data_IF_573946868597
#
_entry.id   IF_573946868597
#
_cell.length_a   1.000
_cell.length_b   1.000
_cell.length_c   1.000
_cell.angle_alpha   90.00
_cell.angle_beta   90.00
_cell.angle_gamma   90.00
#
_symmetry.space_group_name_H-M   'P 1'
#
loop_
_entity.id
_entity.type
_entity.pdbx_description
1 polymer ?
#
# COMPACT_ATOMS: atom_id res chain seq x y z
N UNK A 1 -24.48 -13.84 -7.60
CA UNK A 1 -24.15 -12.15 -7.52
C UNK A 1 -23.24 -11.40 -8.61
N UNK A 2 -23.23 -10.80 -8.97
CA UNK A 2 -21.86 -10.23 -10.31
C UNK A 2 -20.58 -10.11 -9.41
N UNK A 3 -19.45 -10.58 -10.09
CA UNK A 3 -18.12 -10.30 -9.39
C UNK A 3 -18.47 -8.61 -8.85
N UNK A 4 -18.70 -7.90 -9.95
CA UNK A 4 -18.27 -5.90 -9.11
C UNK A 4 -19.59 -5.64 -8.07
N UNK A 5 -20.67 -6.51 -8.00
CA UNK A 5 -21.57 -6.66 -6.53
C UNK A 5 -20.71 -7.29 -5.57
N UNK A 6 -20.14 -8.15 -5.62
CA UNK A 6 -19.18 -8.79 -4.56
C UNK A 6 -17.73 -7.64 -4.09
N UNK A 7 -17.07 -7.39 -5.03
CA UNK A 7 -16.69 -6.23 -4.72
C UNK A 7 -16.88 -4.89 -3.92
N UNK A 8 -18.12 -4.71 -4.75
CA UNK A 8 -18.45 -3.26 -3.78
C UNK A 8 -18.75 -3.58 -2.39
N UNK A 9 -19.06 -5.05 -1.93
CA UNK A 9 -19.79 -5.28 -1.15
C UNK A 9 -18.42 -5.50 0.31
N UNK A 10 -17.54 -5.98 -0.17
CA UNK A 10 -16.35 -6.41 0.44
C UNK A 10 -15.66 -5.06 0.79
N UNK A 11 -15.70 -3.78 -0.31
CA UNK A 11 -15.37 -2.88 0.26
C UNK A 11 -16.20 -2.12 1.21
N UNK A 12 -17.33 -2.28 1.41
CA UNK A 12 -18.25 -1.70 2.15
C UNK A 12 -18.29 -2.20 3.03
N UNK A 13 -17.97 -3.75 3.18
CA UNK A 13 -18.17 -4.53 4.86
C UNK A 13 -16.67 -3.90 5.39
N UNK A 14 -15.30 -3.76 4.71
CA UNK A 14 -14.32 -3.28 5.42
C UNK A 14 -14.71 -1.75 5.95
N UNK A 15 -14.47 -0.69 5.27
CA UNK A 15 -15.75 0.67 6.07
C UNK A 15 -13.96 1.39 6.13
N UNK A 16 -14.09 1.65 7.23
CA UNK A 16 -12.69 2.39 7.75
C UNK A 16 -11.19 1.55 7.33
N UNK A 17 -11.49 0.12 7.53
CA UNK A 17 -10.49 -0.59 7.09
C UNK A 17 -9.92 -0.87 5.64
N UNK A 18 -11.20 -0.66 4.50
CA UNK A 18 -10.37 -0.05 3.13
C UNK A 18 -9.02 0.54 3.13
N UNK A 19 -8.44 -0.04 2.56
CA UNK A 19 -7.14 0.13 2.20
C UNK A 19 -7.04 1.66 1.67
N UNK A 20 -7.18 2.14 0.90
CA UNK A 20 -7.71 3.26 0.35
C UNK A 20 -7.76 4.97 1.27
N UNK A 21 -8.62 3.93 2.44
CA UNK A 21 -9.41 5.31 3.15
C UNK A 21 -8.44 5.10 4.32
N UNK A 22 -7.64 4.07 4.77
CA UNK A 22 -6.59 4.26 5.35
C UNK A 22 -5.12 5.42 4.69
N UNK A 23 -5.04 4.95 3.94
CA UNK A 23 -3.67 6.00 3.20
C UNK A 23 -4.43 7.43 3.08
N UNK A 24 -5.98 7.80 2.88
CA UNK A 24 -6.40 8.86 2.78
C UNK A 24 -6.41 9.59 3.94
N UNK A 25 -7.15 9.15 5.16
CA UNK A 25 -7.27 9.56 5.81
C UNK A 25 -6.46 9.57 7.55
N UNK A 26 -5.18 8.64 6.97
CA UNK A 26 -4.38 8.43 8.40
C UNK A 26 -2.57 9.07 7.69
N UNK A 27 -2.75 8.22 6.33
CA UNK A 27 -0.53 8.83 6.12
C UNK A 27 -1.45 10.17 5.30
N UNK A 28 -1.82 10.42 4.17
CA UNK A 28 -2.13 12.00 3.69
C UNK A 28 -1.92 13.20 4.55
N UNK A 29 -2.68 12.55 5.85
CA UNK A 29 -2.89 13.83 6.71
C UNK A 29 -1.57 14.44 7.13
N UNK A 30 -0.89 13.00 7.32
CA UNK A 30 0.66 13.67 8.10
C UNK A 30 1.53 14.29 7.38
N UNK A 31 2.22 14.81 7.74
CA UNK A 31 3.88 15.48 6.71
C UNK A 31 4.04 14.04 6.41
N UNK A 32 4.08 14.25 4.71
CA UNK A 32 4.95 13.04 4.08
C UNK A 32 5.76 13.29 2.58
N UNK A 33 6.58 12.41 2.50
CA UNK A 33 7.50 12.83 1.17
C UNK A 33 6.89 11.32 0.69
N UNK A 34 6.74 11.82 -0.75
CA UNK A 34 6.87 11.12 -1.75
C UNK A 34 7.76 9.81 -2.39
N UNK A 35 7.73 8.68 -2.29
CA UNK A 35 8.80 7.40 -2.80
C UNK A 35 7.92 7.19 -4.28
N UNK A 36 9.27 7.07 -4.88
CA UNK A 36 9.13 6.27 -6.16
C UNK A 36 9.92 4.85 -6.07
N UNK A 37 8.55 4.11 -6.84
CA UNK A 37 9.20 2.51 -6.97
C UNK A 37 9.22 2.62 -8.58
N UNK A 38 11.18 2.81 -8.98
CA UNK A 38 12.04 2.46 -10.44
C UNK A 38 11.22 0.87 -10.25
N UNK A 39 10.91 1.30 -11.85
CA UNK A 39 10.39 -0.41 -12.60
C UNK A 39 9.35 -1.08 -12.17
N UNK A 40 8.52 -0.85 -11.01
CA UNK A 40 7.69 -1.70 -10.34
C UNK A 40 6.62 -2.43 -10.94
N UNK A 41 6.96 -3.82 -11.46
CA UNK A 41 6.03 -4.38 -12.22
C UNK A 41 4.99 -4.81 -11.37
N UNK A 42 3.43 -5.65 -12.15
CA UNK A 42 2.57 -5.76 -11.23
C UNK A 42 2.31 -6.99 -10.71
N UNK A 43 2.86 -7.97 -11.48
CA UNK A 43 3.76 -9.03 -11.21
C UNK A 43 4.64 -9.62 -9.82
N UNK A 44 5.47 -8.82 -9.59
CA UNK A 44 6.97 -8.55 -8.87
C UNK A 44 6.28 -9.16 -7.72
N UNK A 45 7.38 -9.90 -7.32
CA UNK A 45 7.91 -10.55 -5.81
C UNK A 45 8.41 -9.59 -4.79
N UNK A 46 7.52 -9.79 -3.87
CA UNK A 46 7.90 -9.03 -2.81
C UNK A 46 8.38 -9.76 -1.64
N UNK A 47 9.75 -9.34 -1.04
CA UNK A 47 10.15 -9.97 0.14
C UNK A 47 10.72 -9.00 1.20
N UNK A 48 10.73 -9.19 2.12
CA UNK A 48 11.88 -8.33 3.16
C UNK A 48 12.56 -9.50 3.83
N UNK A 49 14.11 -8.93 4.00
CA UNK A 49 15.55 -9.90 3.94
C UNK A 49 16.32 -9.04 5.58
N UNK A 50 16.32 -9.71 6.10
CA UNK A 50 17.33 -9.27 7.12
C UNK A 50 18.79 -9.46 6.76
N UNK A 51 19.36 -8.31 6.66
CA UNK A 51 20.86 -8.50 6.30
C UNK A 51 22.28 -7.71 6.82
N UNK A 52 23.46 -8.00 6.31
CA UNK A 52 24.33 -7.50 7.42
C UNK A 52 24.30 -6.02 6.92
N UNK A 53 23.69 -5.60 6.83
CA UNK A 53 23.68 -3.95 6.35
C UNK A 53 22.36 -3.79 6.90
N UNK A 54 21.54 -4.21 7.15
CA UNK A 54 20.44 -3.88 7.78
C UNK A 54 18.84 -4.45 6.89
N UNK A 55 17.86 -3.83 7.50
CA UNK A 55 16.79 -4.75 6.81
C UNK A 55 16.81 -4.34 5.47
N UNK A 56 16.58 -5.16 4.27
CA UNK A 56 16.61 -4.85 2.59
C UNK A 56 15.17 -5.27 2.02
N UNK A 57 14.44 -4.69 1.65
CA UNK A 57 13.22 -4.65 1.09
C UNK A 57 13.08 -5.39 -0.34
N UNK A 58 12.99 -6.52 -1.00
CA UNK A 58 13.26 -7.40 -2.51
C UNK A 58 12.13 -7.13 -3.37
N UNK A 59 12.17 -5.77 -4.34
CA UNK A 59 10.79 -6.20 -5.20
C UNK A 59 11.43 -6.46 -6.58
N UNK A 60 10.63 -7.56 -6.85
CA UNK A 60 11.46 -8.38 -8.15
C UNK A 60 13.08 -8.42 -8.20
N UNK A 61 13.69 -8.00 -8.97
CA UNK A 61 15.21 -8.04 -8.80
C UNK A 61 15.86 -6.61 -8.73
N UNK A 62 14.88 -5.96 -7.67
CA UNK A 62 15.48 -4.83 -6.86
C UNK A 62 15.70 -5.03 -5.90
N UNK A 63 16.52 -4.09 -5.23
CA UNK A 63 17.02 -4.13 -3.56
C UNK A 63 16.53 -2.40 -3.08
N UNK A 64 15.90 -2.41 -1.93
CA UNK A 64 15.86 -1.48 -1.30
C UNK A 64 16.46 -1.40 0.27
N UNK A 65 17.85 -0.94 0.74
CA UNK A 65 18.20 -0.66 1.82
C UNK A 65 16.74 -0.09 2.58
N UNK A 66 16.34 -0.66 3.81
CA UNK A 66 15.70 0.41 4.57
C UNK A 66 15.92 0.65 6.15
N UNK A 67 15.98 1.79 6.26
CA UNK A 67 15.99 2.15 7.96
C UNK A 67 15.62 1.13 8.78
N UNK A 68 14.45 0.77 9.26
CA UNK A 68 14.47 -0.15 9.93
C UNK A 68 13.26 -1.23 8.98
N UNK A 69 12.41 -2.48 10.11
CA UNK A 69 11.73 -3.12 9.54
C UNK A 69 10.26 -2.21 9.23
N UNK A 70 9.96 -1.57 10.09
CA UNK A 70 8.60 -0.96 9.80
C UNK A 70 8.42 -0.24 8.49
N UNK A 71 9.72 0.73 8.07
CA UNK A 71 9.61 1.44 6.76
C UNK A 71 9.58 0.17 6.08
N UNK A 72 10.24 -0.82 5.49
CA UNK A 72 10.23 -1.88 4.36
C UNK A 72 9.01 -2.37 4.72
N UNK A 73 8.01 -3.14 6.34
CA UNK A 73 6.85 -3.52 6.44
C UNK A 73 6.10 -2.37 5.15
N UNK A 74 6.04 -1.27 5.58
CA UNK A 74 5.25 0.00 4.53
C UNK A 74 4.97 -0.46 3.52
N UNK A 75 6.48 0.08 3.18
CA UNK A 75 6.42 0.05 1.50
C UNK A 75 6.24 -1.40 0.77
N UNK A 76 6.51 -2.26 1.77
CA UNK A 76 5.51 -4.11 0.78
C UNK A 76 4.52 -3.80 0.36
N UNK A 77 3.48 -3.38 1.37
CA UNK A 77 2.45 -3.28 1.37
C UNK A 77 2.22 -2.49 -0.32
N UNK A 78 2.62 -1.38 -0.41
CA UNK A 78 2.46 -0.79 -1.41
C UNK A 78 2.94 -1.07 -2.97
N UNK A 79 4.44 -1.88 -2.73
CA UNK A 79 4.82 -2.56 -3.69
C UNK A 79 4.03 -3.43 -4.53
N UNK A 80 3.64 -4.70 -3.22
CA UNK A 80 2.82 -6.09 -3.81
C UNK A 80 1.63 -4.88 -4.53
N UNK A 81 0.99 -3.67 -4.16
CA UNK A 81 -0.16 -3.35 -5.09
C UNK A 81 0.49 -2.53 -5.93
N UNK A 82 1.66 -2.68 -6.41
CA UNK A 82 1.87 -2.09 -7.29
C UNK A 82 2.05 -0.75 -8.10
N UNK A 83 1.66 -0.12 -6.55
CA UNK A 83 1.68 1.66 -6.73
C UNK A 83 3.42 2.14 -6.62
N UNK A 84 3.29 2.66 -8.37
CA UNK A 84 4.66 3.26 -8.23
C UNK A 84 5.43 4.35 -7.04
N UNK A 85 4.01 5.50 -6.94
CA UNK A 85 4.34 6.09 -6.31
C UNK A 85 3.47 6.68 -5.03
N UNK A 86 3.83 6.71 -3.77
CA UNK A 86 3.30 6.66 -2.38
C UNK A 86 3.96 7.78 -1.88
N UNK A 87 3.07 7.94 -0.60
CA UNK A 87 3.23 9.22 0.58
C UNK A 87 3.79 7.87 1.53
N UNK A 88 5.15 8.57 2.01
CA UNK A 88 5.62 8.07 2.97
C UNK A 88 5.78 9.03 4.30
N UNK A 89 5.67 8.87 5.71
CA UNK A 89 5.64 9.79 6.49
C UNK A 89 7.11 10.11 7.24
N UNK A 90 6.78 11.39 7.37
CA UNK A 90 8.47 11.92 7.81
C UNK A 90 8.60 11.58 9.36
N UNK A 91 7.37 11.47 10.24
CA UNK A 91 7.72 11.05 11.26
C UNK A 91 8.03 9.43 11.56
N UNK A 92 8.60 8.59 11.80
CA UNK A 92 9.11 7.34 11.47
C UNK A 92 8.34 6.97 13.05
N UNK A 93 8.19 7.14 14.23
CA UNK A 93 7.34 6.81 15.07
C UNK A 93 5.75 5.88 14.46
N UNK A 94 5.62 7.00 13.51
CA UNK A 94 3.98 6.51 13.31
C UNK A 94 3.99 5.02 12.15
N UNK A 95 5.15 5.41 11.28
CA UNK A 95 4.93 4.05 10.32
C UNK A 95 5.01 2.95 10.73
N UNK A 96 5.11 2.45 11.94
CA UNK A 96 5.19 0.98 12.26
C UNK A 96 3.57 0.88 13.06
N UNK A 97 2.62 1.60 13.50
CA UNK A 97 1.70 1.21 13.70
C UNK A 97 1.03 1.48 11.94
N UNK A 98 1.41 2.34 10.91
CA UNK A 98 0.40 2.38 9.70
C UNK A 98 0.93 1.09 8.75
N UNK A 99 2.17 0.51 9.16
CA UNK A 99 2.13 -0.69 8.75
C UNK A 99 1.21 -2.07 8.77
N UNK A 100 0.93 -1.80 10.17
CA UNK A 100 0.49 -2.97 10.80
C UNK A 100 -1.35 -2.72 10.50
N UNK A 101 -1.73 -1.23 10.69
CA UNK A 101 -3.25 -1.29 9.75
C UNK A 101 -2.91 -1.62 8.13
N UNK A 102 -2.09 -1.17 7.52
CA UNK A 102 -2.07 -1.34 5.99
C UNK A 102 -2.21 -2.93 5.47
N UNK A 103 -0.98 -3.35 6.56
CA UNK A 103 -1.44 -5.52 6.32
C UNK A 103 -2.46 -6.07 6.76
N UNK A 104 -2.68 -5.19 8.01
CA UNK A 104 -4.47 -5.72 8.39
C UNK A 104 -5.40 -5.98 7.41
N UNK A 105 -5.30 -4.57 6.74
CA UNK A 105 -6.59 -4.62 5.31
C UNK A 105 -6.15 -5.36 4.50
N UNK A 106 -4.53 -5.01 3.85
CA UNK A 106 -4.44 -6.62 2.86
C UNK A 106 -4.63 -7.54 3.05
N UNK A 107 -4.66 -8.13 4.10
CA UNK A 107 -4.82 -9.74 4.42
C UNK A 107 -6.29 -9.76 4.56
N UNK A 108 -6.87 -9.11 5.18
CA UNK A 108 -8.66 -8.65 4.95
C UNK A 108 -9.22 -9.00 3.73
N UNK A 109 -8.88 -7.94 3.07
CA UNK A 109 -9.29 -7.93 1.43
C UNK A 109 -9.16 -9.41 0.97
N UNK A 110 -8.35 -10.06 0.84
CA UNK A 110 -7.80 -11.39 0.54
C UNK A 110 -8.95 -12.70 1.09
N UNK A 111 -8.77 -12.21 2.82
CA UNK A 111 -9.88 -13.36 3.23
C UNK A 111 -11.23 -12.85 3.30
N UNK A 112 -11.81 -12.18 3.13
CA UNK A 112 -13.26 -11.48 2.41
C UNK A 112 -12.99 -12.47 1.33
N UNK A 113 -12.44 -12.07 0.71
CA UNK A 113 -12.49 -12.69 -1.25
C UNK A 113 -13.14 -14.23 -0.76
N UNK A 114 -12.06 -14.61 0.36
CA UNK A 114 -12.25 -16.69 0.00
C UNK A 114 -13.67 -16.41 0.67
N UNK A 115 -13.75 -16.06 2.02
CA UNK A 115 -14.99 -16.16 2.44
C UNK A 115 -16.40 -15.60 1.83
N UNK A 116 -16.12 -14.57 1.22
CA UNK A 116 -17.84 -14.17 -0.03
C UNK A 116 -18.01 -14.76 -0.90
N UNK A 117 -17.02 -15.43 -1.42
CA UNK A 117 -16.60 -16.67 -3.08
C UNK A 117 -16.58 -17.68 -2.71
N UNK A 118 -16.71 -18.37 -1.25
CA UNK A 118 -16.20 -19.86 -1.13
C UNK A 118 -16.97 -20.90 -1.79
N UNK A 119 -18.26 -20.47 -2.49
CA UNK A 119 -18.88 -21.23 -3.31
C UNK A 119 -18.62 -20.92 -4.65
N UNK A 120 -17.66 -20.29 -5.26
CA UNK A 120 -17.13 -19.82 -5.99
C UNK A 120 -15.84 -20.75 -6.53
N UNK A 121 -15.77 -20.90 -8.07
CA UNK A 121 -14.27 -21.34 -8.41
C UNK A 121 -13.09 -20.56 -8.20
N UNK A 122 -12.09 -21.34 -8.07
CA UNK A 122 -10.64 -20.66 -7.70
C UNK A 122 -10.23 -19.57 -8.78
N UNK A 123 -10.89 -19.68 -10.32
CA UNK A 123 -10.68 -18.52 -10.95
C UNK A 123 -11.38 -17.89 -11.12
N UNK A 124 -12.58 -17.60 -10.28
CA UNK A 124 -13.64 -16.41 -9.90
C UNK A 124 -13.20 -15.79 -9.11
N UNK A 125 -12.62 -16.29 -7.86
CA UNK A 125 -12.10 -15.99 -6.39
C UNK A 125 -10.86 -15.17 -6.96
N UNK A 126 -9.67 -15.65 -7.83
CA UNK A 126 -8.50 -15.05 -7.84
C UNK A 126 -9.13 -13.63 -9.19
N UNK A 127 -10.12 -13.79 -10.08
CA UNK A 127 -10.66 -12.35 -10.67
C UNK A 127 -10.69 -11.14 -9.88
N UNK A 128 -12.24 -11.72 -8.49
CA UNK A 128 -12.78 -11.23 -7.64
C UNK A 128 -11.06 -10.15 -6.70
N UNK A 129 -9.99 -11.39 -6.86
CA UNK A 129 -9.02 -10.24 -5.93
C UNK A 129 -8.67 -9.45 -6.69
N UNK A 130 -8.28 -9.92 -7.68
CA UNK A 130 -7.81 -9.10 -9.08
C UNK A 130 -8.19 -7.69 -8.90
N UNK A 131 -9.51 -7.65 -9.57
CA UNK A 131 -10.41 -6.66 -8.87
C UNK A 131 -10.44 -5.64 -8.34
N UNK A 132 -10.60 -6.57 -6.93
CA UNK A 132 -10.27 -5.33 -5.45
C UNK A 132 -8.57 -5.50 -5.06
N UNK A 133 -7.83 -5.33 -5.82
CA UNK A 133 -6.58 -4.95 -5.67
C UNK A 133 -6.31 -3.99 -6.90
N UNK A 134 -6.93 -4.36 -7.87
CA UNK A 134 -6.83 -2.98 -9.09
C UNK A 134 -7.33 -1.69 -8.50
N UNK A 135 -8.56 -1.39 -7.97
CA UNK A 135 -9.26 -0.94 -7.63
C UNK A 135 -8.37 0.15 -6.57
N UNK A 136 -7.99 -0.85 -5.56
CA UNK A 136 -7.19 -0.30 -4.55
C UNK A 136 -5.93 0.69 -5.13
N UNK A 137 -5.45 -0.19 -5.52
CA UNK A 137 -4.01 0.70 -6.37
C UNK A 137 -4.63 1.81 -6.70
N UNK A 138 -5.81 1.68 -7.63
CA UNK A 138 -6.41 2.77 -8.63
C UNK A 138 -6.67 4.13 -7.80
N UNK A 139 -7.45 3.90 -6.81
CA UNK A 139 -7.65 5.19 -5.72
C UNK A 139 -6.53 5.32 -4.65
N UNK A 140 -5.40 4.58 -4.26
CA UNK A 140 -4.45 5.25 -3.78
C UNK A 140 -3.61 6.43 -4.54
N UNK A 141 -3.62 5.49 -6.46
CA UNK A 141 -2.57 6.47 -7.27
C UNK A 141 -3.17 7.78 -7.35
N UNK A 142 -5.03 7.64 -7.39
CA UNK A 142 -5.56 8.89 -7.73
C UNK A 142 -5.63 10.04 -6.49
N UNK A 143 -5.14 9.31 -5.00
CA UNK A 143 -5.24 9.81 -3.81
C UNK A 143 -3.81 10.56 -3.67
N UNK A 144 -2.60 10.51 -4.56
CA UNK A 144 -1.15 11.20 -4.64
C UNK A 144 -0.66 10.70 -4.07
N UNK A 145 0.53 11.28 -4.30
CA UNK A 145 1.72 10.53 -3.28
C UNK A 145 2.53 11.56 -1.95
N UNK A 146 0.93 12.63 -1.68
CA UNK A 146 0.88 13.19 -0.45
C UNK A 146 1.95 14.00 -0.72
N UNK A 147 1.86 15.29 0.34
CA UNK A 147 2.35 16.65 0.21
C UNK A 147 3.62 16.80 0.40
N UNK A 148 4.36 17.45 -0.79
CA UNK A 148 5.24 18.01 -0.73
C UNK A 148 6.19 18.41 0.33
N UNK A 149 7.60 18.64 0.62
CA UNK A 149 8.18 19.58 1.33
C UNK A 149 7.61 20.74 0.84
N UNK A 150 6.95 21.68 1.14
CA UNK A 150 6.65 23.12 0.13
C UNK A 150 7.89 23.55 0.29
N UNK A 151 7.62 24.72 -1.10
CA UNK A 151 8.76 24.97 -1.97
C UNK A 151 9.35 25.90 -1.06
N UNK A 152 8.17 26.91 -0.54
CA UNK A 152 7.99 27.94 0.50
C UNK A 152 8.98 27.78 1.86
N UNK A 153 9.08 26.44 2.29
CA UNK A 153 9.86 26.46 3.33
C UNK A 153 11.21 25.94 3.16
N UNK A 154 11.50 25.22 1.78
CA UNK A 154 13.10 25.41 0.95
C UNK A 154 13.15 26.68 0.72
N UNK A 155 12.76 27.66 0.59
CA UNK A 155 13.03 28.68 -0.22
C UNK A 155 12.78 30.23 1.30
N UNK A 156 12.20 29.92 2.15
CA UNK A 156 12.39 30.64 3.14
C UNK A 156 14.26 30.93 3.37
N UNK A 157 14.82 30.18 3.35
CA UNK A 157 16.34 30.35 3.79
C UNK A 157 16.94 31.15 2.85
N UNK A 158 16.44 31.07 1.96
CA UNK A 158 16.65 32.19 0.34
C UNK A 158 16.53 33.72 0.66
N UNK A 159 15.16 33.31 1.46
CA UNK A 159 14.10 35.22 1.72
C UNK A 159 14.82 35.82 3.26
#
# INVERSE_FOLDING_TARGET
MAIEELAGKIEHDLGESWLPRIYRDRVLKLRTRSYHFEGLQKSARVTIQHTLLGVELKVGRRRLLCPDLATARYLSVFARLACSDVAVPYDITKISRLADDLESSWFRVSLLTDVEAKDKSDQFRARLRGLLFATIRSEILAAGSGTRIPEFRQSTKQL
#
